data_IF_502275844502
#
_entry.id   IF_502275844502
#
_cell.length_a   1.000
_cell.length_b   1.000
_cell.length_c   1.000
_cell.angle_alpha   90.00
_cell.angle_beta   90.00
_cell.angle_gamma   90.00
#
_symmetry.space_group_name_H-M   'P 1'
#
loop_
_entity.id
_entity.type
_entity.pdbx_description
1 polymer ?
#
# COMPACT_ATOMS: atom_id res chain seq x y z
N UNK A 1 26.68 -44.55 19.10
CA UNK A 1 26.87 -42.67 18.93
C UNK A 1 25.59 -42.58 19.98
N UNK A 2 25.57 -41.54 21.12
CA UNK A 2 24.24 -41.29 21.80
C UNK A 2 23.77 -40.37 21.51
N UNK A 3 22.06 -40.18 21.19
CA UNK A 3 20.89 -39.39 21.09
C UNK A 3 21.98 -37.50 21.18
N UNK A 4 22.12 -38.27 22.71
CA UNK A 4 22.53 -36.76 23.31
C UNK A 4 24.15 -35.71 22.33
N UNK A 5 24.62 -36.37 21.95
CA UNK A 5 26.17 -36.23 21.08
C UNK A 5 25.94 -35.75 19.57
N UNK A 6 24.97 -35.99 19.16
CA UNK A 6 24.46 -35.71 17.94
C UNK A 6 23.60 -34.43 17.84
N UNK A 7 22.64 -33.75 19.20
CA UNK A 7 22.01 -33.02 19.66
C UNK A 7 23.48 -31.57 19.83
N UNK A 8 24.46 -32.22 20.20
CA UNK A 8 25.75 -31.43 21.58
C UNK A 8 25.73 -30.68 19.83
N UNK A 9 26.32 -31.66 18.86
CA UNK A 9 26.59 -31.14 17.46
C UNK A 9 25.91 -30.17 16.27
N UNK A 10 24.92 -30.63 16.55
CA UNK A 10 23.69 -29.92 16.19
C UNK A 10 23.83 -28.47 16.73
N UNK A 11 23.71 -28.15 17.93
CA UNK A 11 23.98 -26.69 18.49
C UNK A 11 25.43 -26.26 18.25
N UNK A 12 26.26 -26.81 18.25
CA UNK A 12 27.65 -26.46 18.03
C UNK A 12 27.82 -25.79 17.16
N UNK A 13 27.29 -26.35 15.74
CA UNK A 13 27.13 -26.12 14.16
C UNK A 13 26.31 -24.81 13.70
N UNK A 14 25.43 -25.09 14.57
CA UNK A 14 24.42 -24.07 14.73
C UNK A 14 25.09 -22.60 15.22
N UNK A 15 25.93 -22.73 16.54
CA UNK A 15 26.44 -21.68 16.87
C UNK A 15 27.75 -20.91 15.73
N UNK A 16 28.03 -21.63 15.49
CA UNK A 16 29.39 -21.46 14.45
C UNK A 16 28.83 -20.93 12.96
N UNK A 17 27.54 -21.33 12.38
CA UNK A 17 27.25 -20.40 11.25
C UNK A 17 27.05 -18.56 12.01
N UNK A 18 26.02 -19.02 13.56
CA UNK A 18 25.71 -17.35 13.31
C UNK A 18 27.28 -16.52 13.81
N UNK A 19 27.92 -16.87 14.29
CA UNK A 19 29.57 -16.56 14.68
C UNK A 19 29.97 -16.09 13.23
N UNK A 20 29.65 -17.03 12.14
CA UNK A 20 30.82 -16.65 10.70
C UNK A 20 29.77 -15.72 10.20
N UNK A 21 28.51 -15.39 10.15
CA UNK A 21 27.15 -14.39 9.90
C UNK A 21 28.06 -13.32 9.90
N UNK A 22 28.43 -12.88 11.79
CA UNK A 22 28.72 -11.55 12.66
C UNK A 22 29.63 -11.32 11.83
N UNK A 23 30.75 -12.02 11.46
CA UNK A 23 32.18 -12.22 11.48
C UNK A 23 32.59 -11.22 9.98
N UNK A 24 31.85 -11.91 9.03
CA UNK A 24 31.77 -11.60 7.39
C UNK A 24 30.73 -10.29 7.28
N UNK A 25 29.95 -9.59 8.34
CA UNK A 25 29.69 -8.41 7.92
C UNK A 25 28.14 -8.77 6.58
N UNK A 26 27.40 -9.64 6.59
CA UNK A 26 26.17 -9.95 6.07
C UNK A 26 25.39 -9.29 6.72
N UNK A 27 25.34 -8.37 7.42
CA UNK A 27 24.00 -7.59 8.09
C UNK A 27 23.09 -8.74 7.39
N UNK A 28 21.76 -9.37 8.37
CA UNK A 28 20.54 -9.59 7.66
C UNK A 28 20.21 -8.40 6.65
N UNK A 29 19.81 -8.90 5.07
CA UNK A 29 19.71 -8.30 4.33
C UNK A 29 18.77 -7.41 4.94
N UNK A 30 18.49 -6.04 4.96
CA UNK A 30 17.22 -4.91 5.49
C UNK A 30 16.28 -5.42 5.27
N UNK A 31 15.36 -6.08 6.50
CA UNK A 31 13.97 -7.04 5.65
C UNK A 31 13.13 -5.58 5.31
N UNK A 32 13.04 -5.66 3.94
CA UNK A 32 12.19 -4.00 3.71
C UNK A 32 10.98 -4.25 4.22
N UNK A 33 10.38 -3.80 5.52
CA UNK A 33 9.45 -4.33 5.45
C UNK A 33 8.22 -3.26 5.24
N UNK A 34 7.63 -3.86 4.09
CA UNK A 34 7.00 -3.47 2.97
C UNK A 34 5.96 -2.85 4.12
N UNK A 35 5.87 -1.35 4.06
CA UNK A 35 4.59 -0.55 4.75
C UNK A 35 3.43 -1.16 4.72
N UNK A 36 3.08 -1.39 3.30
CA UNK A 36 1.93 -2.20 3.07
C UNK A 36 2.01 -3.69 2.78
N UNK A 37 0.98 -4.55 3.09
CA UNK A 37 1.11 -5.58 2.33
C UNK A 37 0.66 -5.23 1.05
N UNK A 38 1.18 -6.54 -0.18
CA UNK A 38 0.27 -6.39 -1.20
C UNK A 38 -1.08 -6.30 -1.53
N UNK A 39 -2.16 -6.46 -0.84
CA UNK A 39 -3.64 -6.34 -0.73
C UNK A 39 -3.96 -5.14 -0.33
N UNK A 40 -3.20 -4.22 0.63
CA UNK A 40 -3.31 -3.16 1.29
C UNK A 40 -2.67 -1.68 -0.36
N UNK A 41 -1.83 -2.14 -0.63
CA UNK A 41 -1.02 -1.63 -1.83
C UNK A 41 -2.40 -1.38 -2.74
N UNK A 42 -2.79 -2.33 -3.27
CA UNK A 42 -3.95 -2.82 -4.56
C UNK A 42 -5.13 -2.04 -3.97
N UNK A 43 -5.68 -2.02 -2.96
CA UNK A 43 -6.77 -1.48 -2.28
C UNK A 43 -6.45 0.07 -2.88
N UNK A 44 -5.17 0.45 -2.15
CA UNK A 44 -4.75 2.31 -2.01
C UNK A 44 -4.47 2.11 -3.98
N UNK A 45 -4.46 1.67 -4.66
CA UNK A 45 -4.08 2.00 -6.06
C UNK A 45 -5.74 1.96 -6.81
N UNK A 46 -6.42 0.92 -6.52
CA UNK A 46 -7.91 1.54 -6.83
C UNK A 46 -8.07 2.88 -6.39
N UNK A 47 -8.50 2.96 -4.74
CA UNK A 47 -8.85 4.16 -4.39
C UNK A 47 -8.08 5.76 -5.15
N UNK A 48 -7.07 5.64 -5.50
CA UNK A 48 -6.52 6.86 -6.09
C UNK A 48 -6.82 6.73 -7.83
N UNK A 49 -7.28 5.54 -8.07
CA UNK A 49 -7.41 5.52 -9.62
C UNK A 49 -8.95 6.01 -9.69
N UNK A 50 -9.50 5.78 -8.87
CA UNK A 50 -11.09 6.27 -8.53
C UNK A 50 -10.78 8.22 -8.07
N UNK A 51 -9.94 8.43 -7.63
CA UNK A 51 -10.18 9.61 -7.17
C UNK A 51 -9.27 10.63 -8.13
N UNK A 52 -8.49 10.04 -9.12
CA UNK A 52 -8.28 10.88 -10.46
C UNK A 52 -9.14 11.40 -11.28
N UNK A 53 -10.37 9.89 -11.34
CA UNK A 53 -11.26 10.32 -12.52
C UNK A 53 -12.40 11.30 -11.55
N UNK A 54 -12.54 10.97 -10.50
CA UNK A 54 -13.38 12.34 -9.79
C UNK A 54 -12.40 13.76 -10.10
N UNK A 55 -11.46 13.63 -10.18
CA UNK A 55 -10.08 15.23 -10.52
C UNK A 55 -10.54 15.38 -11.63
N UNK A 56 -10.82 14.62 -13.04
CA UNK A 56 -10.92 14.96 -13.89
C UNK A 56 -12.61 15.40 -13.99
N UNK A 57 -13.30 15.18 -13.54
CA UNK A 57 -14.86 15.48 -13.24
C UNK A 57 -14.82 16.67 -13.12
N UNK A 58 -14.55 16.61 -11.66
CA UNK A 58 -14.20 18.29 -11.14
C UNK A 58 -13.61 19.19 -12.00
N UNK A 59 -12.48 18.75 -13.00
CA UNK A 59 -12.06 19.76 -13.95
C UNK A 59 -13.61 20.45 -15.00
N UNK A 60 -13.81 19.16 -15.05
CA UNK A 60 -15.07 20.03 -16.51
C UNK A 60 -15.89 20.44 -16.21
N UNK A 61 -16.56 19.82 -14.59
CA UNK A 61 -17.18 21.25 -14.03
C UNK A 61 -16.74 22.93 -14.11
N UNK A 62 -15.75 22.49 -13.33
CA UNK A 62 -14.60 24.39 -14.05
C UNK A 62 -14.91 24.81 -14.89
N UNK A 63 -13.86 24.10 -16.18
CA UNK A 63 -13.95 24.16 -17.75
C UNK A 63 -15.97 25.26 -17.72
N UNK A 64 -16.52 24.24 -17.95
CA UNK A 64 -17.87 24.58 -18.25
C UNK A 64 -18.54 26.03 -17.32
N UNK A 65 -18.20 25.76 -15.77
CA UNK A 65 -18.89 27.20 -15.25
C UNK A 65 -18.10 28.50 -15.65
N UNK A 66 -16.83 28.33 -15.83
CA UNK A 66 -16.04 29.16 -17.06
C UNK A 66 -16.64 30.21 -18.24
N UNK A 67 -17.06 29.23 -19.14
CA UNK A 67 -17.88 29.42 -20.21
C UNK A 67 -18.83 29.97 -19.84
N UNK A 68 -19.74 30.12 -19.05
CA UNK A 68 -21.27 30.00 -18.55
C UNK A 68 -21.98 28.75 -18.99
N UNK A 69 -21.71 28.10 -19.68
CA UNK A 69 -22.47 26.93 -19.99
C UNK A 69 -22.60 25.73 -18.94
N UNK A 70 -23.95 26.40 -18.31
CA UNK A 70 -24.78 25.61 -16.84
C UNK A 70 -25.46 24.88 -17.19
N UNK A 71 -25.55 24.25 -18.70
CA UNK A 71 -26.25 22.59 -18.99
C UNK A 71 -25.43 21.71 -18.78
N UNK A 72 -24.24 22.34 -19.24
CA UNK A 72 -23.14 20.68 -18.86
C UNK A 72 -22.95 20.98 -17.42
N UNK A 73 -22.83 21.99 -16.40
CA UNK A 73 -22.59 22.40 -15.30
C UNK A 73 -23.60 21.05 -14.55
N UNK A 74 -24.46 21.14 -15.02
CA UNK A 74 -25.95 20.48 -14.34
C UNK A 74 -26.02 18.69 -14.70
N UNK A 75 -25.52 18.80 -15.82
CA UNK A 75 -25.16 17.32 -16.51
C UNK A 75 -24.36 16.47 -15.25
N UNK A 76 -22.84 17.30 -15.32
CA UNK A 76 -21.88 16.78 -14.54
C UNK A 76 -22.31 16.36 -13.58
N UNK A 77 -22.87 17.56 -12.62
CA UNK A 77 -22.99 17.52 -11.38
C UNK A 77 -24.28 16.40 -10.63
N UNK A 78 -24.62 15.92 -12.19
CA UNK A 78 -25.93 15.15 -11.59
C UNK A 78 -25.04 13.69 -11.81
N UNK A 79 -24.16 13.51 -12.71
CA UNK A 79 -23.13 12.29 -12.72
C UNK A 79 -22.43 12.20 -11.48
N UNK A 80 -22.27 12.87 -10.63
CA UNK A 80 -20.61 13.12 -10.01
C UNK A 80 -21.33 11.88 -8.98
N UNK A 81 -22.74 11.65 -8.51
CA UNK A 81 -23.20 10.50 -7.17
C UNK A 81 -22.68 9.59 -7.33
N UNK A 82 -22.61 9.46 -8.64
CA UNK A 82 -21.92 7.13 -8.94
C UNK A 82 -20.61 7.49 -8.86
N UNK A 83 -19.90 8.91 -9.01
CA UNK A 83 -18.37 8.66 -8.43
C UNK A 83 -18.12 8.59 -6.95
N UNK A 84 -18.64 9.28 -6.66
CA UNK A 84 -18.60 9.73 -4.80
C UNK A 84 -18.79 8.36 -4.26
N UNK A 85 -19.97 7.59 -4.44
CA UNK A 85 -20.46 6.44 -3.88
C UNK A 85 -19.67 5.17 -4.44
N UNK A 86 -18.50 4.99 -5.36
CA UNK A 86 -17.87 4.34 -6.07
C UNK A 86 -16.56 4.62 -5.40
N UNK A 87 -16.30 5.70 -4.71
CA UNK A 87 -14.98 6.08 -4.39
C UNK A 87 -15.35 5.82 -2.93
N UNK A 88 -16.52 6.45 -1.96
CA UNK A 88 -16.59 5.79 -0.74
C UNK A 88 -16.98 4.58 -0.74
N UNK A 89 -16.99 3.40 -1.66
CA UNK A 89 -17.12 1.74 -1.71
C UNK A 89 -15.06 1.46 -1.60
N UNK A 90 -14.44 2.17 -1.85
CA UNK A 90 -13.12 1.78 -2.43
C UNK A 90 -12.28 2.63 -1.07
N UNK A 91 -12.80 3.02 -0.36
CA UNK A 91 -12.18 3.13 0.75
C UNK A 91 -11.40 2.34 1.74
N UNK A 92 -10.18 2.43 2.06
CA UNK A 92 -8.97 1.79 2.84
C UNK A 92 -9.93 1.32 3.46
N UNK A 93 -10.19 0.22 3.93
CA UNK A 93 -10.84 -0.74 4.93
C UNK A 93 -9.98 -1.85 6.11
N UNK A 94 -8.66 -2.31 5.78
CA UNK A 94 -7.28 -2.05 6.43
C UNK A 94 -6.59 -1.40 5.73
N UNK A 95 -5.88 -0.51 6.65
CA UNK A 95 -5.11 0.64 6.70
C UNK A 95 -3.86 0.80 7.40
N UNK A 96 -2.71 0.20 6.75
CA UNK A 96 -1.13 0.49 6.91
C UNK A 96 -1.09 2.25 8.05
N UNK A 97 -0.58 1.99 9.10
CA UNK A 97 -0.50 2.80 10.01
C UNK A 97 0.29 4.29 9.32
N UNK A 98 -0.21 5.39 9.45
CA UNK A 98 0.74 6.85 9.59
C UNK A 98 2.23 6.47 9.81
N UNK A 99 3.06 7.18 9.32
CA UNK A 99 4.24 7.91 9.14
C UNK A 99 4.69 8.23 10.41
N UNK A 100 4.58 7.95 11.37
CA UNK A 100 5.20 8.76 12.51
C UNK A 100 6.17 9.94 11.78
N UNK A 101 5.71 11.07 12.36
CA UNK A 101 6.92 12.33 12.27
C UNK A 101 8.25 12.37 12.94
#
# INVERSE_FOLDING_TARGET
MKAQEIKDMLRTSGQQVNEFAKENGCLPSPIIKLRRTPAQQVQRDEFLKAATLARNWINHIIRFAEKDNWSEVEFYLGTGVYDYEKMKGLLPTDRAEPQGN
#
